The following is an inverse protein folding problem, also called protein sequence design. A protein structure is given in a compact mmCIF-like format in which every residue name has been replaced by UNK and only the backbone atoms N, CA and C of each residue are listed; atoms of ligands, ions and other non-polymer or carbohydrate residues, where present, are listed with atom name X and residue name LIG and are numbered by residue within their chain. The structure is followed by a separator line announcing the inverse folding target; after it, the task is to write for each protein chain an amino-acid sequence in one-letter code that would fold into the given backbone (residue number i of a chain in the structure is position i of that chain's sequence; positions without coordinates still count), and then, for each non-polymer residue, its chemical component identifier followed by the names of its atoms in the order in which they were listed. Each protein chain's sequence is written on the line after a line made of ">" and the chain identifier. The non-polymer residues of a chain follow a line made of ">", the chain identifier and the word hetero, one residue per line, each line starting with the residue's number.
data_IF_873341982189
#
_entry.id   IF_873341982189
#
_cell.length_a   1.000
_cell.length_b   1.000
_cell.length_c   1.000
_cell.angle_alpha   90.00
_cell.angle_beta   90.00
_cell.angle_gamma   90.00
#
_symmetry.space_group_name_H-M   'P 1'
#
loop_
_entity.id
_entity.type
_entity.pdbx_description
1 polymer ?
#
# COMPACT_ATOMS: atom_id res chain seq x y z
N UNK A 1 3.09 -2.56 3.97
CA UNK A 1 1.92 -2.49 2.62
C UNK A 1 1.14 -0.86 2.36
N UNK A 2 0.14 -0.62 3.22
CA UNK A 2 -0.30 0.85 3.59
C UNK A 2 0.54 1.97 3.81
N UNK A 3 1.75 1.63 4.34
CA UNK A 3 2.34 2.67 4.69
C UNK A 3 3.27 3.23 3.57
N UNK A 4 3.69 1.98 2.58
CA UNK A 4 4.65 2.33 1.59
C UNK A 4 4.22 3.07 0.65
N UNK A 5 2.95 2.70 0.33
CA UNK A 5 1.38 3.51 -0.81
C UNK A 5 1.72 4.93 -0.40
N UNK A 6 1.21 5.16 0.92
CA UNK A 6 1.36 6.41 1.45
C UNK A 6 2.16 7.35 1.43
N UNK A 7 3.18 6.63 1.92
CA UNK A 7 4.21 7.48 1.45
C UNK A 7 5.40 7.36 0.58
N UNK A 8 4.55 7.27 -0.68
CA UNK A 8 5.06 7.18 -1.68
C UNK A 8 6.69 6.64 -2.43
N UNK A 9 7.12 6.16 -1.54
CA UNK A 9 8.46 5.81 -1.91
C UNK A 9 9.06 5.10 -3.24
N UNK A 10 7.70 3.96 -2.59
CA UNK A 10 7.64 2.85 -4.50
C UNK A 10 7.21 3.56 -5.37
N UNK A 11 6.19 4.16 -5.44
CA UNK A 11 5.66 5.13 -6.91
C UNK A 11 4.69 6.44 -6.23
N UNK A 12 4.58 6.96 -6.97
CA UNK A 12 3.68 8.47 -6.78
C UNK A 12 2.11 8.39 -6.71
N UNK A 13 2.04 6.69 -7.69
CA UNK A 13 0.87 6.54 -8.46
C UNK A 13 -0.44 6.87 -7.68
N UNK A 14 -0.49 6.38 -6.44
CA UNK A 14 -1.99 6.90 -5.75
C UNK A 14 -2.28 8.07 -5.13
N UNK A 15 -0.87 9.04 -5.24
CA UNK A 15 -1.46 10.35 -5.46
C UNK A 15 -1.91 11.09 -7.06
N UNK A 16 -1.14 10.35 -7.63
CA UNK A 16 -1.79 10.66 -8.81
C UNK A 16 -3.39 10.05 -9.62
N UNK A 17 -3.62 8.84 -9.51
CA UNK A 17 -4.88 8.55 -9.10
C UNK A 17 -5.52 9.47 -8.85
N UNK A 18 -5.62 9.81 -7.38
CA UNK A 18 -6.43 11.09 -6.70
C UNK A 18 -6.52 12.07 -7.44
N UNK A 19 -5.22 12.83 -8.03
CA UNK A 19 -5.11 13.39 -9.17
C UNK A 19 -5.99 13.61 -10.21
N UNK A 20 -6.31 12.15 -11.11
CA UNK A 20 -7.05 11.77 -12.43
C UNK A 20 -8.52 12.13 -11.97
N UNK A 21 -8.67 11.43 -10.90
CA UNK A 21 -9.86 11.06 -10.38
C UNK A 21 -10.81 12.27 -9.95
N UNK A 22 -10.38 12.44 -8.62
CA UNK A 22 -11.20 13.65 -7.72
C UNK A 22 -10.68 15.18 -8.14
N UNK A 23 -9.33 15.46 -8.30
CA UNK A 23 -8.75 16.47 -8.14
C UNK A 23 -9.25 17.71 -10.17
N UNK A 24 -8.78 17.23 -10.70
CA UNK A 24 -8.52 17.57 -12.31
C UNK A 24 -9.74 16.21 -12.84
N UNK A 25 -9.95 15.61 -12.67
CA UNK A 25 -11.12 15.30 -12.75
C UNK A 25 -10.77 14.41 -14.39
N UNK A 26 -9.60 14.46 -15.15
CA UNK A 26 -9.33 14.35 -16.74
C UNK A 26 -9.42 12.94 -16.92
N UNK A 27 -9.41 11.59 -15.74
CA UNK A 27 -9.15 10.51 -16.29
C UNK A 27 -8.49 10.13 -16.31
N UNK A 28 -7.27 10.36 -16.97
CA UNK A 28 -6.31 10.02 -17.56
C UNK A 28 -4.96 10.15 -16.50
N UNK A 29 -4.99 9.74 -15.66
CA UNK A 29 -3.69 8.66 -14.62
C UNK A 29 -2.49 8.64 -15.79
N UNK A 30 -0.93 9.57 -14.88
CA UNK A 30 0.29 9.03 -15.74
C UNK A 30 0.96 8.08 -14.67
N UNK A 31 0.83 7.12 -15.14
CA UNK A 31 1.21 5.66 -14.29
C UNK A 31 2.61 5.61 -14.25
N UNK A 32 3.79 5.40 -13.02
CA UNK A 32 5.08 5.13 -13.23
C UNK A 32 5.34 3.85 -12.78
N UNK A 33 5.53 3.05 -13.28
CA UNK A 33 5.31 2.34 -14.72
C UNK A 33 4.74 2.58 -15.69
N UNK A 34 4.34 2.89 -16.93
CA UNK A 34 3.07 3.13 -17.39
C UNK A 34 2.13 1.72 -18.04
N UNK A 35 3.02 0.27 -17.71
CA UNK A 35 2.51 -0.83 -18.06
C UNK A 35 2.65 -1.57 -17.01
N UNK A 36 1.80 -2.98 -16.96
CA UNK A 36 2.09 -3.43 -15.97
C UNK A 36 3.11 -4.91 -15.82
N UNK A 37 3.47 -5.09 -17.29
CA UNK A 37 4.71 -6.06 -17.88
C UNK A 37 5.80 -5.15 -17.28
N UNK A 38 6.11 -3.84 -17.24
CA UNK A 38 7.05 -2.70 -16.26
C UNK A 38 7.67 -3.38 -14.93
N UNK A 39 6.44 -3.84 -14.61
CA UNK A 39 6.45 -3.67 -13.14
C UNK A 39 6.86 -4.62 -12.41
N UNK A 40 8.78 -4.79 -11.54
CA UNK A 40 9.29 -6.26 -11.65
C UNK A 40 8.98 -6.33 -9.96
N UNK A 41 9.14 -7.85 -9.71
CA UNK A 41 9.00 -8.42 -8.67
C UNK A 41 9.40 -7.92 -7.51
N UNK A 42 10.30 -7.13 -7.21
CA UNK A 42 11.00 -5.79 -6.52
C UNK A 42 10.57 -5.02 -5.86
N UNK A 43 9.94 -4.35 -7.18
CA UNK A 43 9.01 -3.14 -6.85
C UNK A 43 7.49 -3.72 -5.79
N UNK A 44 7.26 -4.56 -6.13
CA UNK A 44 6.06 -5.70 -5.64
C UNK A 44 6.63 -5.62 -4.01
N UNK A 45 7.78 -6.44 -3.85
CA UNK A 45 8.18 -7.03 -2.84
C UNK A 45 8.51 -5.32 -1.78
N UNK A 46 9.16 -4.30 -1.93
CA UNK A 46 9.15 -3.51 -1.48
C UNK A 46 8.09 -2.41 -0.84
N UNK A 47 6.63 -2.96 -1.51
CA UNK A 47 5.86 -2.70 -0.96
C UNK A 47 5.13 -3.42 0.39
N UNK A 48 5.62 -4.69 0.68
CA UNK A 48 5.37 -5.93 1.47
C UNK A 48 6.47 -5.86 2.52
N UNK A 49 7.72 -5.28 2.06
CA UNK A 49 9.02 -4.73 3.27
C UNK A 49 8.37 -4.25 4.45
N UNK A 50 9.23 -4.12 5.34
CA UNK A 50 9.27 -3.59 6.82
C UNK A 50 9.69 -1.61 6.40
N UNK A 51 8.95 -1.02 6.48
CA UNK A 51 9.06 0.85 6.80
C UNK A 51 10.76 0.00 7.80
N UNK A 52 11.49 0.72 6.74
CA UNK A 52 13.00 1.01 7.49
C UNK A 52 13.34 2.36 7.85
N UNK A 53 12.92 2.58 8.86
CA UNK A 53 12.52 3.75 9.30
C UNK A 53 12.64 3.81 11.07
N UNK A 54 13.79 4.56 12.27
CA UNK A 54 14.01 4.25 13.71
C UNK A 54 12.51 4.53 14.13
N UNK A 55 12.15 5.46 13.56
CA UNK A 55 11.31 6.32 14.78
C UNK A 55 9.79 5.37 14.56
N UNK A 56 9.96 4.69 13.47
CA UNK A 56 8.67 3.17 13.21
C UNK A 56 8.63 2.11 14.04
N UNK A 57 7.70 2.28 14.43
CA UNK A 57 6.67 1.33 15.39
C UNK A 57 5.74 0.29 14.96
N UNK A 58 4.90 -0.26 14.80
CA UNK A 58 4.23 -1.28 14.54
C UNK A 58 3.25 -1.04 15.45
N UNK A 59 1.81 -0.80 14.90
CA UNK A 59 0.80 -0.89 16.20
C UNK A 59 0.74 -2.14 16.59
N UNK A 60 0.71 -2.03 17.97
CA UNK A 60 0.30 -2.80 18.74
C UNK A 60 -1.29 -3.12 19.05
N UNK A 61 -1.85 -3.85 18.46
CA UNK A 61 -3.59 -3.90 18.75
C UNK A 61 -3.30 -5.15 20.05
N UNK A 62 -4.45 -4.40 21.12
CA UNK A 62 -4.64 -5.28 22.30
C UNK A 62 -4.91 -7.13 21.62
N UNK A 63 -4.66 -7.77 22.49
CA UNK A 63 -6.01 -9.43 21.93
C UNK A 63 -7.25 -8.80 21.60
N UNK A 64 -7.68 -9.85 20.71
CA UNK A 64 -9.14 -10.11 20.28
C UNK A 64 -9.91 -10.80 21.51
N UNK A 65 -10.40 -10.41 22.67
CA UNK A 65 -10.72 -11.22 23.29
C UNK A 65 -12.12 -12.25 23.54
N UNK A 66 -12.77 -11.78 21.81
CA UNK A 66 -14.03 -12.21 21.98
C UNK A 66 -14.46 -12.78 20.13
N UNK A 67 -13.14 -13.43 19.96
CA UNK A 67 -13.33 -14.05 18.78
C UNK A 67 -13.62 -15.08 18.39
N UNK A 68 -14.95 -14.99 17.85
CA UNK A 68 -15.83 -16.75 17.71
C UNK A 68 -14.74 -17.41 17.61
N UNK A 69 -14.76 -18.74 17.45
CA UNK A 69 -13.97 -20.21 16.86
C UNK A 69 -13.75 -19.88 15.23
N UNK A 70 -15.34 -19.35 14.61
CA UNK A 70 -14.89 -19.49 13.16
C UNK A 70 -14.20 -18.83 12.71
N UNK A 71 -13.71 -17.22 13.20
CA UNK A 71 -12.67 -16.30 12.81
C UNK A 71 -11.52 -16.29 13.34
N UNK A 72 -10.75 -17.86 13.55
CA UNK A 72 -9.90 -18.81 13.76
C UNK A 72 -9.76 -19.49 12.69
N UNK A 73 -10.70 -19.59 11.60
CA UNK A 73 -10.57 -20.66 10.36
C UNK A 73 -9.85 -19.44 9.19
N UNK A 74 -8.79 -20.35 9.16
CA UNK A 74 -7.92 -19.61 7.72
C UNK A 74 -6.89 -18.26 7.78
N UNK A 75 -6.04 -18.81 7.91
CA UNK A 75 -4.46 -18.77 6.97
C UNK A 75 -4.09 -19.47 7.84
#
# INVERSE_FOLDING_TARGET
>A
MVCHVMRGQVSKDFVEGCRALLLDKDKNPKWEPPRLELVTDKMVESYFSKVDDEDWKDLKLPPRSNLPVSAIAKL
#
